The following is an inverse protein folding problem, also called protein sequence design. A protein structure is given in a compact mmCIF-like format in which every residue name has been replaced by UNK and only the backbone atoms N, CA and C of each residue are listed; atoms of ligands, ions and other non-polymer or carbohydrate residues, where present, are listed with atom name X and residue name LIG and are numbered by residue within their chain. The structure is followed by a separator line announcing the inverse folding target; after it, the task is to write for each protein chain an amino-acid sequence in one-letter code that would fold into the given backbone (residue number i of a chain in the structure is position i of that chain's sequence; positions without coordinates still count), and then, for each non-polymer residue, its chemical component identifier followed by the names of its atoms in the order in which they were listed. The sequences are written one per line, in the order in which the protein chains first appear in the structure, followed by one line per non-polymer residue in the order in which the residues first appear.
data_IF_896933910648
#
_entry.id   IF_896933910648
#
_cell.length_a   1.000
_cell.length_b   1.000
_cell.length_c   1.000
_cell.angle_alpha   90.00
_cell.angle_beta   90.00
_cell.angle_gamma   90.00
#
_symmetry.space_group_name_H-M   'P 1'
#
loop_
_entity.id
_entity.type
_entity.pdbx_description
1 polymer ?
#
# COMPACT_ATOMS: atom_id res chain seq x y z
N UNK A 1 -7.56 12.79 22.32
CA UNK A 1 -7.25 11.55 22.06
C UNK A 1 -5.83 11.04 22.41
N UNK A 2 -4.79 11.97 22.55
CA UNK A 2 -3.78 11.09 22.61
C UNK A 2 -3.72 10.41 24.49
N UNK A 3 -4.40 11.16 25.25
CA UNK A 3 -4.73 10.32 26.75
C UNK A 3 -5.14 8.99 26.77
N UNK A 4 -6.39 8.94 25.51
CA UNK A 4 -6.94 7.93 25.56
C UNK A 4 -6.26 6.34 25.10
N UNK A 5 -5.30 6.33 23.97
CA UNK A 5 -4.33 5.58 23.61
C UNK A 5 -3.55 5.25 24.95
N UNK A 6 -2.79 6.65 25.75
CA UNK A 6 -1.94 6.22 26.63
C UNK A 6 -2.37 5.29 28.32
N UNK A 7 -3.52 5.59 28.05
CA UNK A 7 -4.70 4.50 29.51
C UNK A 7 -4.81 3.10 28.89
N UNK A 8 -5.00 2.78 27.30
CA UNK A 8 -4.86 1.76 26.72
C UNK A 8 -3.66 1.04 27.14
N UNK A 9 -2.54 1.44 26.81
CA UNK A 9 -1.30 0.89 27.02
C UNK A 9 -0.46 0.69 28.20
N UNK A 10 -1.18 2.00 29.44
CA UNK A 10 -0.95 1.78 30.28
C UNK A 10 -1.46 0.40 31.55
N UNK A 11 -3.00 0.29 30.82
CA UNK A 11 -3.50 -1.08 31.33
C UNK A 11 -2.92 -2.50 30.39
N UNK A 12 -2.51 -2.40 29.51
CA UNK A 12 -1.84 -3.66 29.09
C UNK A 12 -0.03 -3.65 29.74
N UNK A 13 0.43 -2.46 29.77
CA UNK A 13 1.37 -2.93 31.00
C UNK A 13 1.26 -3.45 32.46
N UNK A 14 0.33 -2.73 32.83
CA UNK A 14 -0.07 -3.38 34.34
C UNK A 14 -0.62 -4.87 34.10
N UNK A 15 -1.29 -5.06 33.28
CA UNK A 15 -1.61 -6.77 32.83
C UNK A 15 -0.03 -8.26 32.66
N UNK A 16 0.48 -7.13 31.71
CA UNK A 16 2.01 -7.84 31.44
C UNK A 16 2.42 -7.71 32.88
N UNK A 17 2.85 -6.53 33.38
CA UNK A 17 3.62 -7.00 35.07
C UNK A 17 2.34 -8.01 35.44
N UNK A 18 1.11 -8.06 36.54
CA UNK A 18 1.04 -8.62 36.90
C UNK A 18 1.05 -10.29 36.32
N UNK A 19 1.28 -10.41 35.01
CA UNK A 19 1.69 -11.93 34.25
C UNK A 19 3.29 -12.33 35.04
N UNK A 20 4.15 -11.50 35.46
CA UNK A 20 5.04 -11.60 36.04
C UNK A 20 6.39 -10.85 34.91
N UNK A 21 5.95 -10.25 33.74
CA UNK A 21 6.66 -9.53 33.18
C UNK A 21 7.20 -7.95 33.86
N UNK A 22 8.61 -8.09 34.15
CA UNK A 22 9.35 -7.01 34.57
C UNK A 22 10.12 -6.32 33.65
N UNK A 23 9.08 -4.88 33.09
CA UNK A 23 9.51 -3.81 32.16
C UNK A 23 10.91 -3.11 33.30
N UNK A 24 11.57 -3.47 33.43
CA UNK A 24 12.52 -1.98 34.52
C UNK A 24 13.57 -2.47 33.60
N UNK A 25 14.46 -2.14 32.21
CA UNK A 25 15.53 -2.04 31.94
C UNK A 25 15.26 -0.91 31.16
N UNK A 26 15.72 0.91 31.66
CA UNK A 26 15.16 1.81 30.59
C UNK A 26 16.44 1.92 29.44
N UNK A 27 17.33 1.16 29.30
CA UNK A 27 18.58 0.71 28.41
C UNK A 27 17.61 0.14 27.02
N UNK A 28 16.32 -0.51 27.37
CA UNK A 28 15.81 -0.94 26.23
C UNK A 28 14.64 -0.27 25.43
N UNK A 29 14.43 0.83 26.18
CA UNK A 29 13.91 1.81 25.77
C UNK A 29 14.48 2.66 24.97
N UNK A 30 15.43 3.10 25.17
CA UNK A 30 16.51 3.72 24.11
C UNK A 30 17.42 3.03 23.15
N UNK A 31 16.98 1.96 22.62
CA UNK A 31 17.78 1.33 21.69
C UNK A 31 16.35 0.90 20.75
N UNK A 32 15.26 0.28 21.93
CA UNK A 32 13.80 0.07 20.65
C UNK A 32 12.86 1.36 20.47
N UNK A 33 13.15 1.65 19.37
CA UNK A 33 12.67 2.39 18.63
C UNK A 33 12.74 4.16 18.59
N UNK A 34 13.77 4.68 18.51
CA UNK A 34 13.58 6.00 18.01
C UNK A 34 13.50 5.97 16.80
N UNK A 35 12.46 5.16 15.78
CA UNK A 35 11.98 5.92 14.41
C UNK A 35 11.58 7.19 14.32
N UNK A 36 12.43 7.87 14.60
CA UNK A 36 11.89 9.54 14.45
C UNK A 36 11.07 8.88 13.09
N UNK A 37 10.14 10.19 13.55
CA UNK A 37 8.88 9.71 12.34
C UNK A 37 9.27 10.20 11.06
N UNK A 38 9.40 9.29 9.90
CA UNK A 38 10.63 9.50 8.61
C UNK A 38 10.11 11.00 8.08
N UNK A 39 11.19 12.23 7.83
CA UNK A 39 10.91 13.16 7.15
C UNK A 39 10.82 13.46 5.88
N UNK A 40 11.22 12.73 5.42
CA UNK A 40 11.44 12.30 3.96
C UNK A 40 10.76 11.08 3.12
N UNK A 41 10.26 10.62 1.53
CA UNK A 41 10.53 9.85 1.27
C UNK A 41 11.73 9.01 1.13
N UNK A 42 12.33 9.49 0.83
CA UNK A 42 13.86 8.44 0.85
C UNK A 42 13.76 7.88 2.36
N UNK A 43 14.12 8.41 3.59
CA UNK A 43 14.05 7.69 4.95
C UNK A 43 12.71 6.33 5.29
N UNK A 44 11.48 7.12 4.41
CA UNK A 44 10.78 5.95 4.79
C UNK A 44 10.77 4.59 3.79
N UNK A 45 11.45 4.97 2.57
CA UNK A 45 11.86 3.99 1.59
C UNK A 45 13.22 2.68 2.58
N UNK A 46 14.63 3.57 3.13
CA UNK A 46 14.69 2.81 4.40
C UNK A 46 14.21 1.95 5.32
N UNK A 47 13.48 2.57 5.84
CA UNK A 47 12.49 1.97 6.96
C UNK A 47 11.88 0.77 5.97
N UNK A 48 11.18 0.87 5.22
CA UNK A 48 9.94 -0.17 4.58
C UNK A 48 11.34 -1.53 4.11
N UNK A 49 12.85 -1.03 3.53
CA UNK A 49 13.56 -2.24 3.35
C UNK A 49 14.22 -2.87 4.22
N UNK A 50 14.47 -2.11 5.65
CA UNK A 50 14.84 -2.79 6.71
C UNK A 50 13.87 -3.18 7.64
N UNK A 51 12.86 -3.49 7.15
CA UNK A 51 11.40 -3.64 8.25
C UNK A 51 11.48 -5.24 8.71
N UNK A 52 11.13 -5.10 9.88
CA UNK A 52 10.92 -6.53 10.53
C UNK A 52 9.62 -6.42 11.22
N UNK A 53 8.61 -5.84 11.05
CA UNK A 53 7.42 -5.54 11.73
C UNK A 53 6.12 -6.80 12.07
N UNK A 54 6.43 -7.59 10.71
CA UNK A 54 5.41 -8.77 10.88
C UNK A 54 6.53 -10.34 9.90
N UNK A 55 5.76 -11.07 9.85
CA UNK A 55 6.13 -12.87 9.47
C UNK A 55 6.61 -12.75 8.52
N UNK A 56 6.18 -11.60 7.17
CA UNK A 56 6.42 -11.75 5.46
C UNK A 56 7.88 -11.41 5.77
N UNK A 57 8.73 -10.74 6.60
CA UNK A 57 9.67 -9.90 6.45
C UNK A 57 10.92 -11.29 6.60
N UNK A 58 10.26 -12.30 7.18
CA UNK A 58 11.24 -13.36 6.88
C UNK A 58 10.76 -14.16 5.33
N UNK A 59 10.06 -14.12 4.33
CA UNK A 59 10.13 -15.07 3.67
C UNK A 59 10.24 -14.33 2.07
N UNK A 60 10.06 -12.70 2.50
CA UNK A 60 10.35 -11.88 1.25
C UNK A 60 11.86 -11.61 0.78
N UNK A 61 12.02 -11.92 -0.46
CA UNK A 61 13.33 -11.79 -0.98
C UNK A 61 13.99 -10.12 -0.66
N UNK A 62 12.76 -9.03 -0.82
CA UNK A 62 12.96 -7.82 -0.54
C UNK A 62 11.71 -7.24 -0.20
N UNK A 63 11.46 -6.16 0.21
CA UNK A 63 10.37 -5.29 0.57
C UNK A 63 10.15 -4.33 -0.74
N UNK A 64 9.03 -3.83 -1.13
CA UNK A 64 9.26 -3.15 -1.87
C UNK A 64 8.67 -1.59 -1.64
N UNK A 65 9.12 -0.39 -1.87
CA UNK A 65 9.07 0.32 -1.40
C UNK A 65 8.57 1.40 -1.75
N UNK A 66 7.66 1.63 -2.97
CA UNK A 66 7.69 2.45 -3.98
C UNK A 66 7.95 2.69 -5.22
N UNK A 67 7.68 2.95 -6.39
CA UNK A 67 8.77 3.45 -7.38
C UNK A 67 7.95 4.72 -8.01
N UNK A 68 8.71 5.20 -8.83
CA UNK A 68 8.42 6.44 -9.66
C UNK A 68 8.61 8.21 -8.85
N UNK A 69 7.80 8.99 -9.50
CA UNK A 69 8.18 10.29 -8.97
C UNK A 69 7.53 10.82 -7.83
N UNK A 70 8.44 11.11 -6.95
CA UNK A 70 7.98 11.93 -5.67
C UNK A 70 6.65 13.13 -5.69
N UNK A 71 6.86 13.87 -6.99
CA UNK A 71 6.20 14.69 -7.03
C UNK A 71 4.65 14.57 -8.00
N UNK A 72 4.40 12.99 -8.27
CA UNK A 72 3.58 12.53 -8.70
C UNK A 72 2.22 12.48 -8.74
N UNK A 73 1.40 13.02 -9.84
CA UNK A 73 -0.15 13.38 -9.44
C UNK A 73 -1.03 12.53 -9.20
N UNK A 74 -0.58 10.87 -10.01
CA UNK A 74 -0.93 10.46 -10.36
C UNK A 74 -0.66 8.91 -9.35
N UNK A 75 -0.99 7.90 -8.29
CA UNK A 75 -0.37 7.29 -7.82
C UNK A 75 -1.49 6.04 -7.93
N UNK A 76 -0.87 4.82 -8.50
CA UNK A 76 -1.57 3.95 -7.89
C UNK A 76 -1.07 2.63 -6.74
N UNK A 77 -2.13 2.20 -6.60
CA UNK A 77 -2.10 1.52 -4.93
C UNK A 77 -2.55 -0.35 -5.67
N UNK A 78 -1.29 -1.00 -5.40
CA UNK A 78 -2.01 -2.91 -5.41
C UNK A 78 -2.15 -3.29 -3.99
N UNK A 79 -2.33 -3.99 -3.55
CA UNK A 79 -2.87 -4.64 -2.50
C UNK A 79 -1.45 -5.38 -2.01
N UNK A 80 -0.69 -6.11 -2.54
CA UNK A 80 0.14 -6.97 -2.02
C UNK A 80 1.40 -7.15 -3.48
N UNK A 81 2.39 -7.08 -3.01
CA UNK A 81 3.37 -7.84 -4.01
C UNK A 81 3.73 -9.22 -4.62
N UNK A 82 3.80 -9.31 -5.60
CA UNK A 82 3.64 -10.35 -7.01
C UNK A 82 4.85 -11.60 -6.64
N UNK A 83 4.64 -12.63 -7.12
CA UNK A 83 6.05 -13.38 -6.94
C UNK A 83 7.04 -12.75 -8.11
N UNK A 84 6.55 -12.18 -8.79
CA UNK A 84 7.74 -11.89 -10.14
C UNK A 84 8.19 -10.83 -9.25
N UNK A 85 7.51 -9.51 -9.42
CA UNK A 85 8.23 -8.37 -8.38
C UNK A 85 8.95 -9.12 -7.36
N UNK A 86 8.62 -9.70 -6.30
CA UNK A 86 9.89 -10.33 -5.20
C UNK A 86 11.08 -10.80 -5.81
N UNK A 87 10.59 -11.93 -6.97
CA UNK A 87 11.43 -12.35 -7.63
C UNK A 87 12.63 -11.62 -8.04
N UNK A 88 12.37 -10.10 -8.85
CA UNK A 88 13.13 -9.79 -9.79
C UNK A 88 13.87 -8.19 -9.22
N UNK A 89 12.66 -8.31 -8.07
CA UNK A 89 13.02 -7.01 -7.28
C UNK A 89 12.43 -5.12 -8.26
N UNK A 90 11.75 -5.69 -9.10
CA UNK A 90 10.95 -4.60 -10.20
C UNK A 90 9.76 -4.77 -9.71
N UNK A 91 9.40 -3.38 -10.16
CA UNK A 91 8.02 -2.96 -10.55
C UNK A 91 6.99 -3.24 -11.74
N UNK A 92 6.23 -3.67 -11.91
CA UNK A 92 6.30 -3.74 -13.28
C UNK A 92 5.99 -5.21 -13.74
N UNK A 93 7.18 -5.88 -12.78
CA UNK A 93 7.33 -6.91 -13.53
C UNK A 93 6.59 -8.26 -13.57
N UNK A 94 6.32 -8.92 -14.97
CA UNK A 94 5.42 -10.26 -15.08
C UNK A 94 4.26 -9.38 -15.86
N UNK A 95 3.23 -10.42 -16.45
CA UNK A 95 1.96 -10.25 -16.83
C UNK A 95 1.09 -9.28 -16.81
N UNK A 96 0.87 -9.15 -15.33
CA UNK A 96 0.46 -8.03 -14.46
C UNK A 96 0.80 -6.40 -14.58
N UNK A 97 2.38 -6.28 -14.36
CA UNK A 97 2.65 -5.31 -14.56
C UNK A 97 2.93 -4.59 -15.99
N UNK A 98 3.36 -5.89 -17.02
CA UNK A 98 3.09 -5.45 -18.11
C UNK A 98 2.20 -4.76 -18.89
N UNK A 99 0.86 -5.53 -18.10
CA UNK A 99 -0.96 -5.09 -18.21
C UNK A 99 -0.85 -3.29 -17.76
N UNK A 100 -0.83 -3.16 -16.64
CA UNK A 100 -0.23 -2.07 -15.73
C UNK A 100 0.83 -1.17 -17.10
N UNK A 101 1.55 -1.10 -17.13
CA UNK A 101 2.34 -0.87 -17.79
C UNK A 101 1.81 0.01 -19.22
N UNK A 102 1.24 -1.00 -19.92
CA UNK A 102 0.43 -0.65 -21.29
C UNK A 102 -0.57 -0.02 -20.66
N UNK A 103 -1.39 0.11 -19.42
CA UNK A 103 -2.37 1.36 -19.27
C UNK A 103 -1.90 2.77 -19.48
N UNK A 104 -0.86 2.95 -18.28
CA UNK A 104 -0.34 4.00 -18.14
C UNK A 104 0.40 4.71 -19.80
N UNK A 105 0.62 4.25 -20.57
CA UNK A 105 1.68 4.91 -21.33
C UNK A 105 0.51 5.22 -22.70
N UNK A 106 0.00 3.83 -22.88
CA UNK A 106 -1.02 3.89 -24.16
C UNK A 106 -2.88 5.02 -23.82
N UNK A 107 -3.10 4.26 -22.58
CA UNK A 107 -4.33 4.91 -22.29
C UNK A 107 -4.25 6.48 -21.86
N UNK A 108 -3.28 6.33 -20.95
CA UNK A 108 -3.26 7.81 -20.15
C UNK A 108 -2.09 8.50 -20.34
N UNK A 109 -1.20 8.05 -21.34
CA UNK A 109 0.00 9.00 -22.15
C UNK A 109 0.63 9.46 -21.10
N UNK A 110 0.58 8.59 -20.13
CA UNK A 110 2.24 9.28 -18.92
C UNK A 110 3.08 7.91 -19.23
N UNK A 111 4.41 8.55 -18.86
CA UNK A 111 5.78 7.63 -18.52
C UNK A 111 5.50 7.08 -16.92
N UNK A 112 5.88 6.01 -16.83
CA UNK A 112 5.84 5.03 -15.80
C UNK A 112 6.88 5.86 -14.75
N UNK A 113 7.27 6.81 -15.12
CA UNK A 113 8.19 6.85 -14.23
C UNK A 113 7.98 8.44 -13.61
N UNK A 114 6.29 9.16 -14.55
CA UNK A 114 5.81 9.92 -14.16
C UNK A 114 4.83 9.89 -12.68
N UNK A 115 4.25 8.81 -12.66
CA UNK A 115 3.98 8.10 -11.56
C UNK A 115 4.33 7.46 -10.55
N UNK A 116 3.22 7.49 -9.84
CA UNK A 116 3.91 6.69 -8.59
C UNK A 116 3.26 5.37 -8.42
N UNK A 117 3.88 4.24 -7.72
CA UNK A 117 3.10 3.02 -7.86
C UNK A 117 3.95 2.21 -6.00
N UNK A 118 2.70 2.00 -5.93
CA UNK A 118 3.29 1.28 -4.19
C UNK A 118 2.36 0.00 -4.32
N UNK A 119 2.37 -1.17 -3.11
CA UNK A 119 1.34 -1.56 -2.30
C UNK A 119 1.18 -1.19 -0.95
N UNK A 120 0.20 -1.96 -0.81
CA UNK A 120 -0.44 -1.81 0.68
C UNK A 120 0.16 -2.59 1.87
N UNK A 121 0.65 -3.84 1.24
CA UNK A 121 1.40 -4.84 1.74
C UNK A 121 3.00 -4.66 1.29
N UNK A 122 3.75 -4.28 1.81
CA UNK A 122 5.09 -4.19 0.93
C UNK A 122 5.95 -5.21 0.65
N UNK A 123 5.37 -6.28 1.43
CA UNK A 123 5.82 -7.96 0.76
C UNK A 123 5.37 -8.61 0.85
N UNK A 124 6.04 -9.68 -0.45
CA UNK A 124 5.02 -11.33 -0.93
C UNK A 124 4.52 -11.95 0.08
N UNK A 125 3.52 -11.72 -0.12
CA UNK A 125 2.47 -13.01 1.31
C UNK A 125 2.86 -14.62 0.75
N UNK A 126 3.23 -14.78 1.83
CA UNK A 126 3.83 -16.39 1.92
C UNK A 126 2.72 -17.43 1.04
N UNK A 127 3.42 -18.23 0.43
CA UNK A 127 2.66 -19.31 -0.77
C UNK A 127 1.09 -18.41 -1.46
N UNK A 128 1.38 -17.26 -1.63
CA UNK A 128 0.64 -16.48 -2.30
C UNK A 128 -0.92 -16.32 -1.73
N UNK A 129 -0.80 -16.48 -0.07
CA UNK A 129 -1.82 -16.50 0.26
C UNK A 129 -2.42 -14.49 0.59
N UNK A 130 -3.89 -14.53 1.16
CA UNK A 130 -4.43 -13.40 1.20
C UNK A 130 -3.69 -12.52 2.29
N UNK A 131 -3.13 -11.50 2.80
CA UNK A 131 -2.13 -10.94 4.08
C UNK A 131 -3.44 -11.02 5.00
N UNK A 132 -2.96 -11.22 6.00
CA UNK A 132 -3.30 -11.45 7.18
C UNK A 132 -3.91 -10.06 8.10
N UNK A 133 -4.87 -9.92 8.54
CA UNK A 133 -5.49 -8.33 9.43
C UNK A 133 -4.03 -7.85 10.12
N UNK A 134 -3.04 -8.18 10.61
CA UNK A 134 -2.22 -8.47 11.44
C UNK A 134 -0.95 -7.54 11.19
N UNK A 135 -0.93 -8.51 9.39
CA UNK A 135 -0.10 -8.05 8.69
C UNK A 135 -0.38 -6.93 8.04
N UNK A 136 -1.57 -6.44 7.69
CA UNK A 136 -1.76 -5.09 7.03
C UNK A 136 -1.43 -3.87 8.44
N UNK A 137 -2.32 -4.48 9.59
CA UNK A 137 -2.27 -3.56 10.60
C UNK A 137 -0.58 -2.88 10.63
N UNK A 138 0.25 -3.57 10.58
CA UNK A 138 1.91 -3.67 10.78
C UNK A 138 2.03 -2.61 9.49
N UNK A 139 1.78 -3.16 8.40
CA UNK A 139 2.16 -2.25 7.28
C UNK A 139 1.69 -0.95 6.59
N UNK A 140 0.65 -0.97 7.23
CA UNK A 140 -0.54 0.27 6.75
C UNK A 140 -0.03 1.66 6.91
N UNK A 141 0.25 1.90 8.00
CA UNK A 141 1.45 3.31 8.48
C UNK A 141 2.48 3.57 7.14
N UNK A 142 3.16 3.11 6.50
CA UNK A 142 3.78 2.84 6.05
C UNK A 142 3.57 3.42 4.48
N UNK A 143 2.16 2.73 3.87
CA UNK A 143 1.21 3.25 2.94
C UNK A 143 0.70 4.84 3.34
N UNK A 144 0.28 4.91 4.08
CA UNK A 144 -0.26 6.43 4.64
C UNK A 144 0.49 7.43 4.82
N UNK A 145 1.71 7.22 4.91
CA UNK A 145 3.18 7.80 5.29
C UNK A 145 3.63 8.39 3.53
N UNK A 146 3.09 7.11 2.71
CA UNK A 146 3.75 7.34 1.03
C UNK A 146 2.84 8.63 0.59
N UNK A 147 1.05 8.35 0.97
CA UNK A 147 0.38 8.81 0.24
C UNK A 147 0.31 10.75 0.79
N UNK A 148 0.95 11.12 2.50
CA UNK A 148 0.89 12.27 3.01
C UNK A 148 2.18 12.51 1.94
N UNK A 149 3.20 12.02 1.76
CA UNK A 149 4.49 12.48 0.80
C UNK A 149 4.72 13.46 -0.12
N UNK A 150 3.88 11.52 -1.35
CA UNK A 150 3.82 12.67 -2.68
C UNK A 150 2.42 13.29 -2.89
N UNK A 151 1.44 13.52 -2.12
CA UNK A 151 0.16 14.00 -2.18
C UNK A 151 -0.19 14.26 -3.35
N UNK A 152 -0.34 13.02 -4.00
CA UNK A 152 -1.32 12.87 -5.41
C UNK A 152 -2.70 13.73 -5.75
N UNK A 153 -3.09 13.81 -6.89
CA UNK A 153 -4.27 14.52 -6.90
C UNK A 153 -5.51 13.43 -6.96
N UNK A 154 -4.45 12.41 -7.43
CA UNK A 154 -5.51 10.84 -8.01
C UNK A 154 -5.27 9.85 -7.40
N UNK A 155 -5.37 8.87 -6.65
CA UNK A 155 -5.26 7.38 -6.10
C UNK A 155 -6.03 6.73 -6.81
N UNK A 156 -5.72 5.55 -7.04
CA UNK A 156 -5.84 4.44 -8.05
C UNK A 156 -6.07 3.37 -7.73
N UNK A 157 -6.69 2.42 -6.54
CA UNK A 157 -6.56 1.29 -6.77
C UNK A 157 -6.78 0.08 -7.48
N UNK A 158 -6.12 -0.70 -7.27
CA UNK A 158 -5.92 -1.76 -8.49
C UNK A 158 -6.93 -2.77 -7.56
N UNK A 159 -7.47 -3.04 -8.07
CA UNK A 159 -8.89 -4.21 -7.56
C UNK A 159 -9.44 -4.33 -6.11
N UNK A 160 -10.21 -4.76 -5.64
CA UNK A 160 -10.92 -4.57 -5.04
C UNK A 160 -10.59 -4.87 -3.43
N UNK A 161 -9.19 -5.38 -3.09
CA UNK A 161 -8.90 -5.68 -2.08
C UNK A 161 -7.97 -4.28 -1.35
N UNK A 162 -7.16 -4.08 -2.47
CA UNK A 162 -6.21 -2.39 -2.42
C UNK A 162 -7.51 -1.72 -1.84
N UNK A 163 -8.71 -1.33 -2.50
CA UNK A 163 -9.75 -0.65 -2.13
C UNK A 163 -10.41 -0.41 -0.82
N UNK A 164 -10.97 -1.82 -0.14
CA UNK A 164 -11.49 -1.86 0.48
C UNK A 164 -9.79 -2.02 2.15
N UNK A 165 -9.16 -2.39 1.43
CA UNK A 165 -7.65 -2.47 2.66
C UNK A 165 -7.79 -0.56 3.10
N UNK A 166 -7.78 0.17 1.66
CA UNK A 166 -7.35 1.52 1.98
C UNK A 166 -8.43 2.36 2.67
N UNK A 167 -9.98 2.29 2.27
CA UNK A 167 -11.37 3.18 2.82
C UNK A 167 -11.35 2.43 3.74
N UNK A 168 -11.49 0.79 4.07
CA UNK A 168 -12.26 0.16 5.69
C UNK A 168 -13.59 0.25 4.87
N UNK A 169 -14.40 0.52 3.83
CA UNK A 169 -15.45 0.22 3.21
C UNK A 169 -16.14 -0.83 2.59
N UNK A 170 -17.11 -1.58 3.29
CA UNK A 170 -17.71 -2.78 2.43
C UNK A 170 -18.63 -2.28 2.21
N UNK A 171 -18.25 -2.05 0.65
CA UNK A 171 -19.36 -1.90 -0.52
C UNK A 171 -19.16 -2.46 -1.84
N UNK A 172 -20.25 -3.17 -2.46
CA UNK A 172 -20.06 -3.96 -3.63
C UNK A 172 -19.20 -3.15 -4.65
N UNK A 173 -18.05 -3.93 -5.07
CA UNK A 173 -16.73 -3.35 -5.60
C UNK A 173 -17.53 -3.14 -7.34
N UNK A 174 -18.23 -3.44 -7.80
CA UNK A 174 -19.30 -3.02 -8.87
C UNK A 174 -19.89 -1.80 -8.75
N UNK A 175 -19.83 -1.65 -8.08
CA UNK A 175 -20.93 -0.15 -7.34
C UNK A 175 -19.78 0.76 -7.70
N UNK A 176 -18.37 0.79 -7.13
CA UNK A 176 -17.31 2.11 -6.56
C UNK A 176 -16.35 2.04 -7.78
N UNK A 177 -16.17 0.60 -8.80
CA UNK A 177 -15.85 0.56 -9.67
C UNK A 177 -15.71 1.85 -10.69
N UNK A 178 -14.46 2.23 -11.81
CA UNK A 178 -14.31 3.34 -12.18
C UNK A 178 -15.23 4.76 -11.94
N UNK A 179 -15.34 5.00 -10.69
CA UNK A 179 -16.39 6.20 -10.11
C UNK A 179 -15.08 7.10 -9.19
N UNK A 180 -15.24 8.80 -9.41
CA UNK A 180 -14.93 8.90 -8.46
C UNK A 180 -15.20 8.96 -7.04
N UNK A 181 -14.21 9.15 -6.46
CA UNK A 181 -14.49 8.74 -4.61
C UNK A 181 -14.34 10.05 -4.25
N UNK A 182 -14.08 10.93 -3.11
CA UNK A 182 -13.66 11.54 -2.33
C UNK A 182 -13.14 11.28 -1.33
N UNK A 183 -11.90 10.85 -0.96
CA UNK A 183 -10.95 10.03 0.04
C UNK A 183 -10.29 11.27 0.61
N UNK A 184 -10.55 11.57 1.89
CA UNK A 184 -9.66 12.70 2.52
C UNK A 184 -10.13 14.07 1.83
N UNK A 185 -8.51 14.23 1.03
CA UNK A 185 -8.47 15.70 0.30
C UNK A 185 -8.09 14.56 -1.49
N UNK A 186 -8.00 13.91 -1.46
CA UNK A 186 -7.96 13.13 -2.80
C UNK A 186 -8.61 12.45 -3.34
N UNK A 187 -8.60 12.29 -4.99
CA UNK A 187 -9.86 12.00 -5.89
C UNK A 187 -9.30 9.93 -5.61
N UNK A 188 -10.09 9.26 -5.16
CA UNK A 188 -9.72 8.11 -5.60
C UNK A 188 -10.71 6.90 -6.69
N UNK A 189 -10.13 6.51 -7.28
CA UNK A 189 -11.06 5.87 -8.39
C UNK A 189 -10.55 4.09 -8.72
N UNK A 190 -11.19 3.77 -7.82
CA UNK A 190 -11.18 2.18 -8.02
C UNK A 190 -11.41 1.64 -9.61
N UNK A 191 -10.19 0.65 -9.43
CA UNK A 191 -10.36 -0.23 -11.64
C UNK A 191 -9.94 -1.59 -10.64
N UNK A 192 -10.57 -2.03 -12.00
CA UNK A 192 -9.73 -3.92 -11.51
C UNK A 192 -8.45 -3.86 -11.95
N UNK A 193 -8.24 -4.76 -10.93
CA UNK A 193 -6.80 -5.14 -10.54
C UNK A 193 -6.06 -5.95 -12.46
N UNK A 194 -4.83 -5.50 -13.24
CA UNK A 194 -4.50 -6.20 -14.09
C UNK A 194 -4.54 -7.83 -14.41
N UNK A 195 -4.36 -8.36 -13.49
CA UNK A 195 -4.33 -9.42 -13.15
C UNK A 195 -6.38 -10.43 -13.55
N UNK A 196 -6.65 -9.52 -13.36
CA UNK A 196 -8.23 -10.10 -13.01
C UNK A 196 -8.75 -9.75 -14.66
N UNK A 197 -8.33 -8.64 -15.54
CA UNK A 197 -8.39 -9.05 -16.94
C UNK A 197 -7.89 -9.55 -17.81
N UNK A 198 -7.04 -10.05 -17.38
CA UNK A 198 -5.99 -11.37 -18.20
C UNK A 198 -7.01 -12.66 -18.05
N UNK A 199 -7.56 -12.73 -16.81
CA UNK A 199 -8.70 -13.82 -17.08
C UNK A 199 -9.71 -13.48 -17.51
N UNK A 200 -10.46 -12.30 -17.58
CA UNK A 200 -11.87 -11.77 -17.58
C UNK A 200 -11.73 -10.74 -18.93
N UNK A 201 -11.26 -10.94 -20.15
CA UNK A 201 -10.77 -10.04 -21.24
C UNK A 201 -11.70 -8.93 -21.66
N UNK A 202 -13.20 -9.50 -21.70
CA UNK A 202 -14.49 -8.57 -21.93
C UNK A 202 -14.68 -7.17 -20.93
N UNK A 203 -13.75 -7.74 -19.77
CA UNK A 203 -13.61 -6.39 -19.20
C UNK A 203 -12.86 -5.48 -19.14
N UNK A 204 -12.02 -5.75 -20.39
CA UNK A 204 -10.87 -4.35 -20.85
C UNK A 204 -11.61 -3.28 -21.04
N UNK A 205 -12.84 -3.05 -22.04
CA UNK A 205 -13.79 -2.26 -22.69
C UNK A 205 -13.60 -1.16 -21.92
N UNK A 206 -14.61 -2.01 -20.65
CA UNK A 206 -15.01 -0.93 -19.03
C UNK A 206 -13.67 -0.48 -18.47
N UNK A 207 -12.79 -1.27 -18.33
CA UNK A 207 -11.61 -0.27 -17.51
C UNK A 207 -10.64 0.53 -18.97
N UNK A 208 -11.24 0.33 -19.98
CA UNK A 208 -10.55 1.41 -20.86
C UNK A 208 -11.34 2.74 -20.39
N UNK A 209 -12.87 2.99 -20.25
CA UNK A 209 -13.30 3.67 -19.71
C UNK A 209 -13.15 4.62 -18.34
N UNK A 210 -12.82 3.69 -16.98
CA UNK A 210 -11.92 4.07 -16.26
C UNK A 210 -10.96 4.69 -16.27
N UNK A 211 -10.30 4.50 -17.50
CA UNK A 211 -8.68 4.80 -17.24
C UNK A 211 -8.98 6.46 -18.01
N UNK A 212 -10.03 6.57 -19.04
CA UNK A 212 -10.36 7.74 -19.46
C UNK A 212 -11.15 8.42 -18.27
N UNK A 213 -12.16 8.16 -17.23
CA UNK A 213 -11.99 8.93 -15.91
C UNK A 213 -11.27 9.27 -15.36
N UNK A 214 -9.87 8.32 -14.90
CA UNK A 214 -8.60 8.76 -14.42
C UNK A 214 -7.49 10.13 -15.13
N UNK A 215 -8.00 10.03 -16.48
CA UNK A 215 -6.64 10.94 -17.19
C UNK A 215 -7.81 12.58 -17.45
N UNK A 216 -9.34 12.34 -17.13
CA UNK A 216 -10.22 13.70 -16.95
C UNK A 216 -9.63 14.22 -15.86
N UNK A 217 -9.23 13.57 -14.46
CA UNK A 217 -9.20 13.70 -13.36
C UNK A 217 -7.55 14.17 -12.99
N UNK A 218 -6.33 14.11 -13.86
CA UNK A 218 -5.08 14.84 -13.65
C UNK A 218 -4.99 16.48 -14.61
#
# INVERSE_FOLDING_TARGET
MKSFQNLVLLQNLYRLKALGFNYTDPFFINEANTHEKPTTLEQLSKNIESCHLCDLSKSRKQSMSGFGSEDAELMFIDFSVSMSEDANNEYYSGRSGDSLRKMIENVLELRTEDVYITHAIKCKPLNSNIPSASEWDSCKSYLFSQIEFIKPKVIVTLGEDAYYKLTNEKIDFQNVRGHVIDFKQYKLIPIYHPNYLQRNPELKKVTFGDLKTIKSCL
#
